data_IF_572746564288
#
_entry.id   IF_572746564288
#
_cell.length_a   1.000
_cell.length_b   1.000
_cell.length_c   1.000
_cell.angle_alpha   90.00
_cell.angle_beta   90.00
_cell.angle_gamma   90.00
#
_symmetry.space_group_name_H-M   'P 1'
#
loop_
_entity.id
_entity.type
_entity.pdbx_description
1 polymer ?
#
# COMPACT_ATOMS: atom_id res chain seq x y z
N UNK A 1 11.38 17.18 -4.60
CA UNK A 1 10.76 16.29 -5.58
C UNK A 1 10.18 14.86 -4.90
N UNK A 2 9.93 15.28 -2.81
CA UNK A 2 9.65 14.32 -2.42
C UNK A 2 7.85 14.77 -2.45
N UNK A 3 7.49 15.87 -2.52
CA UNK A 3 6.17 16.00 -2.55
C UNK A 3 4.91 15.32 -3.14
N UNK A 4 5.93 15.00 -4.47
CA UNK A 4 4.55 14.74 -5.05
C UNK A 4 4.31 13.11 -4.78
N UNK A 5 5.38 12.76 -5.12
CA UNK A 5 5.39 11.47 -4.54
C UNK A 5 5.09 10.56 -3.05
N UNK A 6 5.17 11.54 -2.51
CA UNK A 6 4.57 11.34 -0.57
C UNK A 6 2.92 11.47 -0.82
N UNK A 7 2.31 12.35 -1.77
CA UNK A 7 1.16 11.76 -2.08
C UNK A 7 0.42 10.85 -3.05
N UNK A 8 1.37 10.20 -3.79
CA UNK A 8 1.00 9.40 -4.79
C UNK A 8 0.89 8.38 -3.76
N UNK A 9 1.76 8.00 -2.79
CA UNK A 9 1.82 7.05 -1.82
C UNK A 9 0.72 7.25 -0.81
N UNK A 10 -0.01 8.41 -0.09
CA UNK A 10 -1.00 8.48 0.41
C UNK A 10 -1.93 8.46 -0.18
N UNK A 11 -2.07 8.69 -1.38
CA UNK A 11 -3.59 8.45 -2.31
C UNK A 11 -3.72 7.16 -2.28
N UNK A 12 -2.33 6.22 -3.15
CA UNK A 12 -2.10 4.27 -3.06
C UNK A 12 -3.09 3.77 -1.54
N UNK A 13 -2.72 4.29 -0.41
CA UNK A 13 -3.31 4.01 0.92
C UNK A 13 -4.19 4.42 0.86
N UNK A 14 -5.26 5.19 0.35
CA UNK A 14 -6.47 5.55 0.71
C UNK A 14 -7.60 4.92 -0.34
N UNK A 15 -6.76 4.44 -1.80
CA UNK A 15 -7.53 3.61 -2.62
C UNK A 15 -7.99 1.85 -1.79
N UNK A 16 -6.23 1.75 -1.10
CA UNK A 16 -6.66 0.00 -0.80
C UNK A 16 -7.29 0.61 0.63
N UNK A 17 -7.36 0.78 1.67
CA UNK A 17 -8.38 1.11 3.01
C UNK A 17 -9.19 2.09 2.88
N UNK A 18 -9.64 2.93 1.84
CA UNK A 18 -10.77 3.63 2.52
C UNK A 18 -11.51 3.19 0.77
N UNK A 19 -11.04 3.25 0.10
CA UNK A 19 -11.91 2.60 -1.25
C UNK A 19 -12.32 1.76 -1.61
N UNK A 20 -11.30 0.60 -1.11
CA UNK A 20 -11.77 -1.07 -0.82
C UNK A 20 -11.12 -1.44 -2.41
N UNK A 21 -9.95 -0.89 -2.89
CA UNK A 21 -9.36 -1.58 -3.85
C UNK A 21 -8.74 -2.86 -3.47
N UNK A 22 -9.16 -3.90 -4.57
CA UNK A 22 -8.66 -5.25 -4.09
C UNK A 22 -7.01 -5.32 -4.90
N UNK A 23 -7.47 -4.39 -6.00
CA UNK A 23 -6.26 -4.78 -7.03
C UNK A 23 -5.16 -3.93 -7.15
N UNK A 24 -4.25 -3.81 -7.51
CA UNK A 24 -3.19 -3.19 -7.82
C UNK A 24 -2.75 -2.54 -8.79
N UNK A 25 -3.57 -2.45 -9.99
CA UNK A 25 -3.96 -1.28 -10.89
C UNK A 25 -4.20 -0.72 -10.79
N UNK A 26 -6.08 -0.74 -10.48
CA UNK A 26 -7.02 0.30 -10.32
C UNK A 26 -6.48 1.07 -9.06
N UNK A 27 -6.21 0.68 -7.99
CA UNK A 27 -5.42 1.36 -6.77
C UNK A 27 -4.45 2.63 -7.06
N UNK A 28 -3.20 1.75 -8.16
CA UNK A 28 -2.35 2.84 -8.26
C UNK A 28 -3.02 4.14 -9.71
N UNK A 29 -4.07 3.50 -10.40
CA UNK A 29 -4.28 4.19 -11.67
C UNK A 29 -5.81 5.58 -10.68
N UNK A 30 -6.23 5.15 -9.04
CA UNK A 30 -6.70 6.41 -8.73
C UNK A 30 -6.16 7.19 -7.96
N UNK A 31 -4.69 6.78 -7.69
CA UNK A 31 -3.60 7.48 -6.44
C UNK A 31 -2.99 8.33 -7.73
N UNK A 32 -2.55 8.07 -9.17
CA UNK A 32 -2.77 8.95 -9.80
C UNK A 32 -3.22 9.85 -10.24
N UNK A 33 -4.59 9.13 -10.88
CA UNK A 33 -5.81 10.15 -10.90
C UNK A 33 -5.95 11.25 -9.94
N UNK A 34 -5.47 11.27 -8.82
CA UNK A 34 -5.85 12.14 -7.84
C UNK A 34 -4.19 13.06 -7.09
N UNK A 35 -3.47 13.13 -8.38
CA UNK A 35 -2.43 14.14 -8.70
C UNK A 35 -2.79 15.36 -8.66
N UNK A 36 -2.21 16.39 -7.87
CA UNK A 36 -2.41 18.29 -8.48
C UNK A 36 -1.28 18.28 -9.91
N UNK A 37 -1.70 19.05 -10.56
CA UNK A 37 -0.97 19.87 -11.38
C UNK A 37 0.44 20.39 -11.91
N UNK A 38 0.92 20.29 -10.36
CA UNK A 38 2.71 20.41 -10.29
C UNK A 38 2.92 18.97 -10.12
N UNK A 39 2.41 17.99 -9.93
CA UNK A 39 3.21 16.83 -10.19
C UNK A 39 2.64 15.49 -11.22
N UNK A 40 2.41 16.23 -12.15
CA UNK A 40 1.69 15.14 -13.53
C UNK A 40 2.75 14.75 -13.83
N UNK A 41 4.15 15.02 -13.73
CA UNK A 41 5.62 14.67 -14.47
C UNK A 41 5.42 12.74 -13.78
N UNK A 42 5.00 13.12 -12.41
CA UNK A 42 4.27 11.68 -11.69
C UNK A 42 3.62 10.34 -12.77
N UNK A 43 2.89 10.95 -13.38
CA UNK A 43 1.90 10.37 -14.42
C UNK A 43 2.92 9.25 -15.63
N UNK A 44 3.69 9.80 -15.69
CA UNK A 44 4.69 9.46 -16.80
C UNK A 44 6.12 8.58 -16.02
N UNK A 45 6.27 9.41 -15.09
CA UNK A 45 7.45 8.77 -14.64
C UNK A 45 7.56 7.51 -13.31
N UNK A 46 6.26 7.54 -12.80
CA UNK A 46 5.90 6.51 -11.97
C UNK A 46 5.03 5.20 -12.88
N UNK A 47 6.32 3.90 -12.91
CA UNK A 47 5.84 2.84 -13.67
C UNK A 47 5.35 1.77 -12.42
N UNK A 48 4.35 1.33 -13.02
CA UNK A 48 3.76 0.02 -12.33
C UNK A 48 4.82 -1.14 -12.88
N UNK A 49 5.75 -1.69 -11.32
CA UNK A 49 6.37 -2.73 -12.07
C UNK A 49 5.76 -4.37 -11.20
N UNK A 50 5.10 -4.95 -12.19
CA UNK A 50 4.30 -6.19 -11.63
C UNK A 50 3.27 -6.60 -12.60
N UNK A 51 2.38 -7.01 -12.23
CA UNK A 51 0.91 -7.72 -12.98
C UNK A 51 0.15 -6.81 -11.94
N UNK A 52 -0.59 -5.93 -13.12
CA UNK A 52 -1.47 -4.91 -12.65
C UNK A 52 -3.02 -5.20 -11.98
N UNK A 53 -3.29 -6.77 -13.13
CA UNK A 53 -4.75 -7.44 -12.13
C UNK A 53 -4.02 -8.02 -11.06
N UNK A 54 -2.72 -7.97 -10.33
CA UNK A 54 -2.28 -8.55 -8.93
C UNK A 54 -3.62 -8.50 -7.89
N UNK A 55 -4.26 -9.57 -7.14
CA UNK A 55 -4.62 -9.18 -5.99
C UNK A 55 -4.08 -8.66 -5.07
N UNK A 56 -4.14 -7.74 -4.04
CA UNK A 56 -3.58 -7.37 -2.54
C UNK A 56 -4.42 -8.35 -1.56
N UNK A 57 -3.24 -8.98 -1.19
CA UNK A 57 -3.22 -9.87 0.13
C UNK A 57 -3.76 -8.99 1.29
N UNK A 58 -4.88 -8.41 0.90
CA UNK A 58 -5.68 -7.72 2.36
C UNK A 58 -6.24 -8.73 3.23
N UNK A 59 -6.29 -9.88 3.31
CA UNK A 59 -6.63 -11.07 3.83
C UNK A 59 -6.04 -11.03 5.92
N UNK A 60 -5.92 -9.86 6.51
CA UNK A 60 -5.51 -10.16 7.69
C UNK A 60 -6.50 -11.09 8.31
N UNK A 61 -5.76 -12.57 8.55
CA UNK A 61 -6.55 -13.92 9.50
C UNK A 61 -5.74 -13.57 10.95
N UNK A 62 -7.22 -13.12 11.55
CA UNK A 62 -6.51 -12.89 12.93
C UNK A 62 -6.31 -14.17 13.56
N UNK A 63 -5.78 -15.85 13.42
CA UNK A 63 -5.56 -16.47 14.17
C UNK A 63 -4.16 -17.12 13.56
N UNK A 64 -3.55 -16.72 12.76
CA UNK A 64 -2.61 -17.08 12.17
C UNK A 64 -1.10 -16.61 12.60
N UNK A 65 -1.40 -16.07 13.95
CA UNK A 65 0.07 -15.41 14.69
C UNK A 65 -0.06 -15.68 16.11
N UNK A 66 -0.59 -17.56 16.42
CA UNK A 66 0.29 -17.97 17.76
C UNK A 66 1.36 -17.76 17.82
N UNK A 67 1.89 -16.74 18.15
CA UNK A 67 3.37 -16.52 19.23
C UNK A 67 3.40 -16.69 20.54
N UNK A 68 4.49 -18.28 20.58
CA UNK A 68 4.61 -19.20 21.72
C UNK A 68 5.54 -18.68 22.00
N UNK A 69 5.98 -17.71 22.75
CA UNK A 69 7.62 -17.37 23.47
C UNK A 69 8.15 -18.04 24.94
N UNK A 70 8.81 -18.35 24.93
CA UNK A 70 9.67 -19.05 26.05
C UNK A 70 9.68 -18.18 27.22
N UNK A 71 9.05 -18.52 28.76
CA UNK A 71 9.25 -17.83 29.88
C UNK A 71 10.83 -17.90 29.89
N UNK A 72 11.20 -17.12 30.26
CA UNK A 72 12.86 -17.72 31.14
C UNK A 72 12.68 -16.77 32.37
N UNK A 73 12.43 -17.43 33.07
CA UNK A 73 12.41 -16.70 34.84
C UNK A 73 13.84 -17.09 35.01
N UNK A 74 14.78 -16.35 35.68
CA UNK A 74 15.72 -16.10 36.11
C UNK A 74 15.68 -16.03 38.07
N UNK A 75 15.75 -17.45 38.65
CA UNK A 75 15.80 -17.14 40.18
C UNK A 75 16.87 -16.62 40.61
N UNK A 76 17.08 -15.50 41.71
CA UNK A 76 18.10 -15.17 42.20
C UNK A 76 18.17 -16.25 43.67
#
# INVERSE_FOLDING_TARGET
MSNGQNMLHQRFYDAVFDSGFTQLGPAIEYAKANLSGQNMDLHDTFVLLGDPAMELNMTIVPWTDETYLPLVLRSY
#
